data_IF_954895740981
#
_entry.id   IF_954895740981
#
_cell.length_a   1.000
_cell.length_b   1.000
_cell.length_c   1.000
_cell.angle_alpha   90.00
_cell.angle_beta   90.00
_cell.angle_gamma   90.00
#
_symmetry.space_group_name_H-M   'P 1'
#
loop_
_entity.id
_entity.type
_entity.pdbx_description
1 polymer ?
#
# COMPACT_ATOMS: atom_id res chain seq x y z
N UNK A 1 -9.29 -10.73 18.37
CA UNK A 1 -10.75 -10.17 19.69
C UNK A 1 -11.48 -9.19 19.70
N UNK A 2 -10.46 -7.78 19.48
CA UNK A 2 -11.22 -6.48 19.89
C UNK A 2 -12.51 -6.73 18.60
N UNK A 3 -12.32 -7.06 17.68
CA UNK A 3 -13.77 -7.28 16.29
C UNK A 3 -14.56 -7.79 16.34
N UNK A 4 -14.85 -8.77 17.83
CA UNK A 4 -15.46 -9.45 18.13
C UNK A 4 -16.23 -9.08 18.79
N UNK A 5 -16.16 -7.80 19.55
CA UNK A 5 -17.07 -7.66 21.42
C UNK A 5 -17.67 -5.97 20.73
N UNK A 6 -18.41 -6.05 21.46
CA UNK A 6 -19.40 -4.93 21.76
C UNK A 6 -18.81 -3.76 22.32
N UNK A 7 -17.41 -3.65 22.33
CA UNK A 7 -17.03 -2.30 23.20
C UNK A 7 -16.66 -1.21 22.21
N UNK A 8 -16.95 -0.33 22.94
CA UNK A 8 -16.51 1.03 21.94
C UNK A 8 -14.90 0.81 22.20
N UNK A 9 -14.52 1.14 20.67
CA UNK A 9 -13.12 1.59 20.79
C UNK A 9 -12.43 2.23 19.79
N UNK A 10 -11.13 2.79 19.44
CA UNK A 10 -10.93 3.44 18.34
C UNK A 10 -9.81 2.55 17.58
N UNK A 11 -9.68 2.38 16.34
CA UNK A 11 -8.81 1.75 16.04
C UNK A 11 -7.94 2.79 14.62
N UNK A 12 -6.50 2.95 15.28
CA UNK A 12 -5.79 3.63 14.17
C UNK A 12 -5.12 2.53 13.70
N UNK A 13 -4.82 2.91 12.06
CA UNK A 13 -4.36 1.78 11.16
C UNK A 13 -3.81 2.88 10.41
N UNK A 14 -2.91 2.07 9.26
CA UNK A 14 -2.34 2.59 7.75
C UNK A 14 -2.80 2.01 7.02
N UNK A 15 -2.33 1.95 5.44
CA UNK A 15 -3.41 1.41 4.17
C UNK A 15 -4.07 -0.17 4.33
N UNK A 16 -3.09 -1.07 5.58
CA UNK A 16 -3.06 -2.41 6.17
C UNK A 16 -4.61 -3.02 6.02
N UNK A 17 -5.45 -1.22 6.77
CA UNK A 17 -7.14 -1.61 6.55
C UNK A 17 -7.70 -1.82 5.22
N UNK A 18 -6.67 -1.45 4.15
CA UNK A 18 -7.68 -1.61 2.98
C UNK A 18 -7.52 -2.99 2.52
N UNK A 19 -6.15 -3.76 2.82
CA UNK A 19 -6.30 -5.47 2.84
C UNK A 19 -7.48 -6.28 3.25
N UNK A 20 -7.40 -7.00 2.88
CA UNK A 20 -8.71 -8.27 3.15
C UNK A 20 -9.17 -8.10 4.79
N UNK A 21 -9.28 -7.55 5.67
CA UNK A 21 -9.63 -7.67 6.72
C UNK A 21 -11.30 -7.66 7.24
N UNK A 22 -11.48 -8.48 7.85
CA UNK A 22 -13.05 -8.42 7.91
C UNK A 22 -13.24 -7.55 9.47
N UNK A 23 -13.36 -6.35 9.01
CA UNK A 23 -13.49 -5.66 10.07
C UNK A 23 -14.89 -4.63 9.75
N UNK A 24 -15.44 -4.10 10.48
CA UNK A 24 -17.19 -3.66 10.70
C UNK A 24 -17.14 -2.42 11.46
N UNK A 25 -16.79 -1.21 11.20
CA UNK A 25 -16.67 0.07 11.46
C UNK A 25 -17.89 0.37 12.14
N UNK A 26 -18.44 1.96 12.95
CA UNK A 26 -19.10 3.02 12.97
C UNK A 26 -19.15 4.24 12.26
N UNK A 27 -17.72 4.36 12.23
CA UNK A 27 -17.22 5.97 11.92
C UNK A 27 -15.81 5.67 11.22
N UNK A 28 -15.57 6.00 10.10
CA UNK A 28 -14.13 6.44 9.43
C UNK A 28 -13.68 7.76 9.55
N UNK A 29 -12.34 7.94 10.13
CA UNK A 29 -11.36 9.17 9.32
C UNK A 29 -10.24 9.22 8.92
N UNK A 30 -10.31 9.57 7.78
CA UNK A 30 -9.34 9.42 6.87
C UNK A 30 -8.86 10.38 6.28
N UNK A 31 -7.39 10.12 5.66
CA UNK A 31 -7.10 11.05 5.11
C UNK A 31 -7.44 10.74 3.44
N UNK A 32 -7.67 12.22 2.49
CA UNK A 32 -7.68 11.96 1.23
C UNK A 32 -6.58 11.20 0.77
N UNK A 33 -6.76 10.34 -0.42
CA UNK A 33 -5.77 9.23 -1.08
C UNK A 33 -6.44 8.77 -2.47
N UNK A 34 -5.92 8.17 -3.36
CA UNK A 34 -6.48 7.79 -4.14
C UNK A 34 -8.38 7.54 -4.36
N UNK A 35 -9.02 7.56 -4.96
CA UNK A 35 -10.20 7.03 -5.24
C UNK A 35 -10.65 5.32 -4.78
N UNK A 36 -10.00 4.71 -5.39
CA UNK A 36 -9.80 3.25 -4.96
C UNK A 36 -9.45 2.97 -3.81
N UNK A 37 -8.58 3.40 -3.24
CA UNK A 37 -7.88 3.46 -1.52
C UNK A 37 -8.99 3.93 -0.66
N UNK A 38 -9.80 5.25 -1.32
CA UNK A 38 -10.96 5.30 -0.59
C UNK A 38 -11.93 4.92 -0.29
N UNK A 39 -12.43 4.20 -1.49
CA UNK A 39 -13.50 3.13 -1.39
C UNK A 39 -12.98 1.82 -0.73
N UNK A 40 -12.03 1.41 -0.74
CA UNK A 40 -11.95 0.10 0.41
C UNK A 40 -11.64 0.51 1.95
N UNK A 41 -11.48 1.43 2.15
CA UNK A 41 -11.11 2.12 3.48
C UNK A 41 -12.83 2.26 3.95
N UNK A 42 -13.78 2.85 3.02
CA UNK A 42 -15.45 2.85 3.24
C UNK A 42 -16.06 1.97 3.28
N UNK A 43 -15.41 0.79 2.63
CA UNK A 43 -16.13 -0.34 2.49
C UNK A 43 -15.53 -1.72 3.99
N UNK A 44 -15.41 -0.67 5.18
CA UNK A 44 -14.55 -1.07 6.28
C UNK A 44 -15.98 -0.51 7.31
N UNK A 45 -17.02 0.17 6.58
CA UNK A 45 -18.07 0.99 7.75
C UNK A 45 -18.74 0.91 7.35
N UNK A 46 -20.28 0.07 8.29
CA UNK A 46 -21.50 -0.50 7.83
C UNK A 46 -21.49 -1.49 7.07
N UNK A 47 -20.07 -2.27 6.68
CA UNK A 47 -20.37 -3.12 5.92
C UNK A 47 -21.53 -4.60 6.06
N UNK A 48 -21.49 -4.92 7.07
CA UNK A 48 -22.58 -6.12 7.59
C UNK A 48 -23.55 -5.73 8.00
N UNK A 49 -24.37 -3.96 7.81
CA UNK A 49 -25.14 -3.94 9.02
C UNK A 49 -25.90 -2.55 8.14
N UNK A 50 -26.76 -2.19 8.30
CA UNK A 50 -27.26 -1.03 7.62
C UNK A 50 -27.05 0.33 8.47
N UNK A 51 -26.92 1.64 8.10
CA UNK A 51 -27.02 2.66 8.92
C UNK A 51 -27.99 2.84 9.20
N UNK A 52 -28.51 3.05 10.40
CA UNK A 52 -29.72 3.34 10.92
C UNK A 52 -29.57 5.03 11.17
N UNK A 53 -28.59 5.46 11.78
CA UNK A 53 -28.26 6.92 11.96
C UNK A 53 -27.77 7.42 10.83
N UNK A 54 -28.73 8.95 10.35
CA UNK A 54 -28.72 9.87 9.79
C UNK A 54 -27.35 10.83 9.32
N UNK A 55 -26.53 10.44 10.62
CA UNK A 55 -25.15 10.81 10.36
C UNK A 55 -24.38 10.57 9.76
N UNK A 56 -23.52 11.57 9.31
CA UNK A 56 -22.39 11.66 8.60
C UNK A 56 -21.40 10.44 9.20
N UNK A 57 -21.05 9.11 8.30
CA UNK A 57 -20.15 8.26 8.82
C UNK A 57 -18.80 8.06 8.69
N UNK A 58 -18.72 8.81 7.22
CA UNK A 58 -17.32 8.72 6.98
C UNK A 58 -16.96 10.44 6.48
N UNK A 59 -15.51 10.75 6.86
CA UNK A 59 -14.84 12.09 7.23
C UNK A 59 -13.54 12.24 6.78
N UNK A 60 -13.48 12.53 5.75
CA UNK A 60 -12.28 12.71 5.29
C UNK A 60 -11.48 14.06 4.99
N UNK A 61 -10.54 13.78 5.25
CA UNK A 61 -9.25 15.32 5.67
C UNK A 61 -8.30 15.67 4.28
N UNK A 62 -8.91 16.66 3.57
CA UNK A 62 -8.03 16.90 2.59
C UNK A 62 -7.07 18.00 2.52
N UNK A 63 -5.63 17.21 3.61
CA UNK A 63 -4.21 17.85 3.60
C UNK A 63 -3.80 17.22 2.53
N UNK A 64 -2.70 17.96 2.04
CA UNK A 64 -2.09 17.70 1.00
C UNK A 64 -0.67 17.14 1.23
N UNK A 65 -0.44 16.62 2.09
CA UNK A 65 0.76 15.72 2.73
C UNK A 65 0.82 14.54 2.25
N UNK A 66 2.27 13.86 1.72
CA UNK A 66 2.17 12.97 1.11
C UNK A 66 1.95 12.80 -0.76
N UNK A 67 1.54 14.00 -1.01
CA UNK A 67 1.38 14.04 -2.73
C UNK A 67 2.26 14.17 -3.07
N UNK A 68 2.44 12.75 -4.58
CA UNK A 68 3.85 13.05 -5.39
C UNK A 68 5.00 11.86 -4.70
N UNK A 69 4.77 11.42 -3.72
CA UNK A 69 5.61 10.64 -2.78
C UNK A 69 4.59 9.42 -2.85
N UNK A 70 3.99 9.64 -2.21
CA UNK A 70 2.44 7.95 -1.91
C UNK A 70 1.45 8.08 -2.57
N UNK A 71 1.04 9.12 -3.42
CA UNK A 71 -0.21 9.16 -4.34
C UNK A 71 0.56 9.63 -5.34
N UNK A 72 -0.07 9.71 -6.50
CA UNK A 72 0.12 10.45 -7.56
C UNK A 72 -0.77 11.65 -7.57
N UNK A 73 0.10 12.65 -8.06
CA UNK A 73 -0.80 13.88 -7.57
C UNK A 73 -2.05 14.37 -8.57
N UNK A 74 -1.95 13.82 -9.97
CA UNK A 74 -3.12 13.77 -10.91
C UNK A 74 -4.06 13.05 -10.59
N UNK A 75 -4.22 11.80 -9.93
CA UNK A 75 -5.30 10.99 -9.66
C UNK A 75 -5.34 11.32 -8.01
N UNK A 76 -4.96 11.91 -7.56
CA UNK A 76 -5.37 12.77 -5.96
C UNK A 76 -6.09 13.95 -6.72
N UNK A 77 -5.92 15.06 -7.23
CA UNK A 77 -6.42 16.04 -7.38
C UNK A 77 -7.88 15.98 -8.03
N UNK A 78 -7.92 14.79 -9.26
CA UNK A 78 -9.08 14.35 -9.66
C UNK A 78 -9.90 13.89 -8.78
N UNK A 79 -9.46 13.10 -7.51
CA UNK A 79 -10.50 12.19 -6.36
C UNK A 79 -10.98 13.53 -5.63
N UNK A 80 -10.07 14.25 -5.43
CA UNK A 80 -10.88 15.87 -4.82
C UNK A 80 -12.05 16.03 -5.31
N UNK A 81 -11.46 16.37 -6.62
CA UNK A 81 -12.52 17.10 -7.33
C UNK A 81 -14.01 16.58 -7.94
N UNK A 82 -14.16 15.26 -7.68
CA UNK A 82 -15.01 14.44 -8.32
C UNK A 82 -15.94 14.13 -6.91
N UNK A 83 -15.33 13.82 -5.19
CA UNK A 83 -15.42 14.22 -3.89
C UNK A 83 -16.60 15.52 -3.74
N UNK A 84 -16.24 16.31 -3.98
CA UNK A 84 -16.58 18.03 -3.86
C UNK A 84 -18.29 17.40 -4.19
N UNK A 85 -18.83 16.86 -5.23
CA UNK A 85 -20.30 16.58 -5.16
C UNK A 85 -20.89 15.92 -4.53
N UNK A 86 -20.22 15.29 -3.79
CA UNK A 86 -20.46 14.47 -2.93
C UNK A 86 -20.60 14.54 -1.17
N UNK A 87 -20.40 16.39 -0.97
CA UNK A 87 -20.28 16.28 0.29
C UNK A 87 -21.65 16.69 1.20
N UNK A 88 -21.48 15.58 2.22
CA UNK A 88 -22.87 16.14 2.92
C UNK A 88 -23.70 15.27 2.14
N UNK A 89 -23.48 14.01 1.58
CA UNK A 89 -24.40 13.67 0.57
C UNK A 89 -24.62 11.84 0.95
N UNK A 90 -25.82 11.29 1.01
CA UNK A 90 -25.40 9.80 0.74
C UNK A 90 -24.49 9.34 -0.53
N UNK A 91 -23.70 8.30 -0.38
CA UNK A 91 -22.67 7.96 -1.57
C UNK A 91 -23.24 6.76 -1.16
N UNK A 92 -23.50 6.09 -2.72
CA UNK A 92 -24.10 4.67 -3.04
C UNK A 92 -23.21 3.76 -3.54
N UNK A 93 -23.47 2.62 -4.17
CA UNK A 93 -22.81 1.44 -4.77
C UNK A 93 -22.34 1.95 -5.91
N UNK A 94 -23.32 2.74 -6.60
CA UNK A 94 -23.39 3.40 -7.83
C UNK A 94 -22.15 4.24 -7.87
N UNK A 95 -22.34 5.26 -7.36
CA UNK A 95 -21.78 6.78 -7.22
C UNK A 95 -19.90 6.11 -7.04
N UNK A 96 -19.82 5.05 -6.27
CA UNK A 96 -18.31 4.82 -6.25
C UNK A 96 -17.58 3.95 -7.81
N UNK A 97 -18.64 3.74 -8.82
CA UNK A 97 -18.50 3.25 -9.80
C UNK A 97 -17.90 4.26 -10.27
N UNK A 98 -19.28 5.37 -10.27
CA UNK A 98 -18.76 6.57 -11.10
C UNK A 98 -17.59 7.71 -10.96
N UNK A 99 -17.30 7.63 -9.66
CA UNK A 99 -16.33 8.54 -9.20
C UNK A 99 -14.35 7.35 -9.72
N UNK A 100 -14.67 6.18 -9.50
CA UNK A 100 -14.05 5.68 -10.35
C UNK A 100 -13.63 5.54 -12.01
N UNK A 101 -14.89 5.52 -12.81
CA UNK A 101 -14.93 5.96 -14.07
C UNK A 101 -14.15 7.38 -14.59
N UNK A 102 -14.68 8.43 -13.42
CA UNK A 102 -14.68 9.92 -13.45
C UNK A 102 -13.25 9.82 -13.65
N UNK A 103 -12.19 9.63 -12.14
CA UNK A 103 -10.91 9.51 -11.64
C UNK A 103 -10.25 9.27 -12.65
N UNK A 104 -10.32 7.62 -13.40
CA UNK A 104 -8.92 7.09 -14.02
C UNK A 104 -9.92 7.34 -15.21
N UNK A 105 -10.44 8.08 -15.64
CA UNK A 105 -10.99 8.30 -17.30
C UNK A 105 -9.86 8.63 -18.19
N UNK A 106 -9.66 7.33 -19.02
CA UNK A 106 -8.17 7.12 -20.12
C UNK A 106 -8.25 8.62 -21.03
N UNK A 107 -8.93 9.06 -21.46
CA UNK A 107 -8.84 9.94 -21.99
C UNK A 107 -8.66 11.34 -21.38
N UNK A 108 -8.60 11.52 -20.50
CA UNK A 108 -8.31 13.02 -20.15
C UNK A 108 -7.10 12.18 -18.82
N UNK A 109 -6.43 11.11 -18.78
CA UNK A 109 -5.36 10.80 -18.34
C UNK A 109 -4.41 10.38 -19.58
N UNK A 110 -4.55 10.28 -20.43
CA UNK A 110 -3.41 9.70 -21.40
C UNK A 110 -2.49 10.78 -21.75
N UNK A 111 -2.41 12.47 -21.65
CA UNK A 111 -1.05 12.96 -21.77
C UNK A 111 -0.27 13.12 -20.26
N UNK A 112 -1.14 12.51 -19.36
CA UNK A 112 -0.59 12.73 -17.93
C UNK A 112 0.46 11.56 -17.70
N UNK A 113 1.66 12.12 -16.45
CA UNK A 113 2.60 11.46 -15.91
C UNK A 113 2.05 9.82 -15.68
N UNK A 114 1.25 10.01 -14.86
CA UNK A 114 0.78 8.76 -14.72
C UNK A 114 0.24 7.69 -15.57
N UNK A 115 -0.74 8.06 -16.64
CA UNK A 115 -0.65 7.11 -17.66
C UNK A 115 0.77 6.89 -18.64
N UNK A 116 1.97 7.53 -18.50
CA UNK A 116 3.37 6.96 -19.02
C UNK A 116 4.26 6.33 -18.46
N UNK A 117 3.53 6.08 -16.99
CA UNK A 117 4.13 5.01 -16.08
C UNK A 117 3.26 3.73 -16.41
N UNK A 118 2.08 3.90 -16.62
CA UNK A 118 0.89 3.13 -16.74
C UNK A 118 1.49 2.09 -17.83
N UNK A 119 1.84 3.07 -18.91
CA UNK A 119 2.04 2.50 -20.25
C UNK A 119 3.05 1.48 -20.38
N UNK A 120 3.92 1.96 -19.61
CA UNK A 120 5.35 1.45 -19.53
C UNK A 120 5.86 -0.07 -18.71
N UNK A 121 4.68 -0.05 -17.86
CA UNK A 121 4.44 -0.78 -16.80
C UNK A 121 3.75 -1.81 -17.83
N UNK A 122 2.73 -1.61 -18.56
CA UNK A 122 1.84 -2.15 -19.91
C UNK A 122 2.77 -3.41 -20.11
N UNK A 123 3.60 -2.60 -21.17
CA UNK A 123 4.07 -2.86 -21.91
C UNK A 123 5.39 -4.17 -21.91
N UNK A 124 6.08 -3.10 -20.11
CA UNK A 124 7.04 -4.68 -19.59
C UNK A 124 6.45 -5.80 -19.34
N UNK A 125 4.90 -5.48 -18.88
CA UNK A 125 4.20 -6.89 -18.58
C UNK A 125 3.66 -7.85 -19.82
N UNK A 126 3.67 -7.00 -21.16
CA UNK A 126 3.34 -7.80 -22.81
C UNK A 126 4.58 -8.86 -23.44
N UNK A 127 5.56 -8.33 -22.64
CA UNK A 127 7.03 -8.71 -22.84
C UNK A 127 7.58 -9.93 -21.78
N UNK A 128 6.58 -9.66 -21.06
CA UNK A 128 7.22 -10.75 -19.97
C UNK A 128 6.92 -12.37 -20.63
N UNK A 129 8.11 -12.83 -20.67
CA UNK A 129 8.34 -14.67 -20.91
C UNK A 129 8.44 -15.12 -20.14
N UNK A 130 6.99 -15.80 -19.58
CA UNK A 130 7.46 -17.14 -18.47
C UNK A 130 8.40 -18.08 -18.07
N UNK A 131 8.85 -17.50 -17.00
CA UNK A 131 10.43 -18.19 -16.33
C UNK A 131 11.76 -17.43 -16.50
N UNK A 132 11.40 -16.37 -17.41
CA UNK A 132 13.02 -15.89 -17.88
C UNK A 132 12.92 -14.63 -16.70
N UNK A 133 12.29 -14.14 -16.06
CA UNK A 133 12.74 -13.07 -15.18
C UNK A 133 12.58 -13.26 -14.01
N UNK A 134 13.47 -12.74 -13.10
CA UNK A 134 13.68 -13.27 -11.44
C UNK A 134 12.28 -11.81 -10.80
N UNK A 135 11.86 -13.05 -9.32
CA UNK A 135 10.43 -11.85 -8.78
C UNK A 135 11.64 -10.80 -8.05
N UNK A 136 12.83 -10.46 -8.08
CA UNK A 136 13.18 -9.34 -7.68
C UNK A 136 12.95 -8.16 -8.47
N UNK A 137 13.33 -8.86 -9.89
CA UNK A 137 13.03 -7.69 -11.33
C UNK A 137 11.92 -7.36 -11.29
N UNK A 138 10.70 -8.05 -11.05
CA UNK A 138 9.32 -7.67 -11.35
C UNK A 138 9.33 -6.82 -10.17
N UNK A 139 9.53 -6.96 -8.69
CA UNK A 139 8.95 -6.72 -7.29
C UNK A 139 9.81 -5.25 -7.44
N UNK A 140 11.31 -4.87 -8.31
CA UNK A 140 11.56 -3.48 -8.48
C UNK A 140 11.00 -2.45 -9.38
N UNK A 141 10.43 -3.62 -10.40
CA UNK A 141 9.49 -2.78 -11.80
C UNK A 141 8.21 -2.50 -11.18
N UNK A 142 7.56 -2.91 -10.19
CA UNK A 142 6.17 -2.41 -10.44
C UNK A 142 6.41 -2.23 -8.81
N UNK A 143 6.54 -2.01 -7.88
CA UNK A 143 6.71 -1.78 -6.35
C UNK A 143 7.66 -0.30 -6.09
N UNK A 144 8.83 -0.59 -6.83
CA UNK A 144 9.81 0.78 -6.23
C UNK A 144 10.29 0.98 -5.21
N UNK A 145 10.26 -0.57 -4.59
CA UNK A 145 10.34 -0.57 -2.90
C UNK A 145 11.91 -0.86 -3.03
N UNK A 146 12.44 -0.37 -2.77
CA UNK A 146 14.07 -0.93 -2.79
C UNK A 146 13.83 -1.04 -0.43
N UNK A 147 14.00 -2.45 -0.23
CA UNK A 147 14.03 -2.78 0.75
C UNK A 147 15.35 -3.15 1.19
N UNK A 148 16.25 -2.79 2.32
CA UNK A 148 17.21 -3.31 3.21
C UNK A 148 16.70 -3.98 4.26
N UNK A 149 18.19 -4.82 4.64
CA UNK A 149 17.34 -5.28 6.19
C UNK A 149 18.32 -5.26 7.21
N UNK A 150 17.73 -4.53 7.97
CA UNK A 150 19.16 -3.56 9.26
C UNK A 150 19.16 -4.75 10.47
N UNK A 151 20.45 -5.20 10.50
CA UNK A 151 20.22 -5.58 12.05
C UNK A 151 20.68 -4.68 12.86
N UNK A 152 19.50 -4.64 13.99
CA UNK A 152 19.77 -3.72 15.16
C UNK A 152 21.04 -4.03 16.02
N UNK A 153 21.38 -2.87 16.34
CA UNK A 153 22.83 -3.44 17.26
C UNK A 153 22.52 -4.58 18.43
N UNK A 154 21.48 -4.40 19.40
CA UNK A 154 21.15 -5.04 19.88
C UNK A 154 21.17 -6.55 20.13
N UNK A 155 20.59 -6.93 18.90
CA UNK A 155 21.61 -8.17 18.51
C UNK A 155 22.48 -8.79 17.86
N UNK A 156 23.68 -7.71 17.32
CA UNK A 156 24.70 -8.22 16.85
C UNK A 156 25.67 -8.47 17.95
N UNK A 157 25.68 -8.00 19.15
CA UNK A 157 26.54 -9.00 20.13
C UNK A 157 26.40 -10.61 20.51
N UNK A 158 24.86 -10.55 20.49
CA UNK A 158 24.52 -12.21 20.52
C UNK A 158 25.16 -13.28 19.54
N UNK A 159 25.86 -13.87 20.43
CA UNK A 159 26.94 -15.39 20.36
C UNK A 159 26.40 -16.34 18.76
N UNK A 160 24.86 -15.97 18.61
CA UNK A 160 24.74 -16.71 17.90
C UNK A 160 24.31 -16.29 16.61
N UNK A 161 24.15 -14.76 16.38
CA UNK A 161 24.09 -14.20 15.33
C UNK A 161 25.49 -13.97 14.31
N UNK A 162 26.56 -13.66 15.35
CA UNK A 162 27.58 -13.77 15.22
C UNK A 162 28.29 -14.82 14.59
N UNK A 163 28.05 -16.23 14.89
CA UNK A 163 28.19 -17.41 14.45
C UNK A 163 27.53 -17.56 12.74
N UNK A 164 26.03 -16.93 13.20
CA UNK A 164 25.37 -17.65 11.49
C UNK A 164 26.00 -16.20 10.22
N UNK A 165 26.55 -14.67 11.01
CA UNK A 165 27.12 -14.26 9.81
C UNK A 165 28.28 -14.79 9.83
N UNK A 166 29.27 -15.32 10.08
CA UNK A 166 30.29 -16.09 9.96
C UNK A 166 30.55 -17.36 9.27
N UNK A 167 29.10 -18.00 9.49
CA UNK A 167 29.06 -19.16 8.46
C UNK A 167 28.50 -18.61 6.85
N UNK A 168 27.44 -17.45 6.66
CA UNK A 168 27.13 -16.60 5.74
C UNK A 168 28.82 -16.26 4.87
N UNK A 169 29.33 -15.60 5.73
CA UNK A 169 30.80 -15.04 5.09
C UNK A 169 31.41 -16.67 4.46
N UNK A 170 31.76 -17.18 5.23
CA UNK A 170 32.64 -18.14 5.33
C UNK A 170 32.23 -19.44 4.29
N UNK A 171 30.85 -19.48 3.56
CA UNK A 171 29.96 -20.52 2.69
C UNK A 171 29.65 -19.86 1.30
N UNK A 172 30.93 -19.78 0.84
CA UNK A 172 30.30 -19.09 -0.67
C UNK A 172 30.17 -19.74 -1.82
N UNK A 173 30.43 -21.50 -1.59
CA UNK A 173 29.35 -22.38 -2.23
C UNK A 173 28.64 -23.06 -2.21
N UNK A 174 27.93 -23.01 -1.33
CA UNK A 174 26.64 -23.56 -0.84
C UNK A 174 25.70 -22.82 -1.20
N UNK A 175 24.68 -22.70 -2.28
CA UNK A 175 24.14 -21.42 -2.16
C UNK A 175 22.66 -21.80 -1.81
N UNK A 176 22.05 -22.86 -1.57
CA UNK A 176 20.94 -23.46 -0.53
C UNK A 176 21.39 -22.98 0.44
N UNK A 177 22.19 -23.94 1.16
CA UNK A 177 22.83 -23.73 2.65
C UNK A 177 22.77 -22.29 2.77
N UNK A 178 23.37 -21.28 1.88
CA UNK A 178 23.28 -19.75 2.02
C UNK A 178 22.14 -19.26 2.28
N UNK A 179 21.46 -19.62 1.31
CA UNK A 179 19.64 -19.11 1.25
C UNK A 179 19.24 -19.39 2.93
N UNK A 180 18.84 -20.29 3.31
CA UNK A 180 18.73 -20.81 4.55
C UNK A 180 19.29 -20.17 5.91
N UNK A 181 20.55 -19.90 5.81
CA UNK A 181 21.59 -19.18 6.91
C UNK A 181 20.90 -17.72 6.81
N UNK A 182 20.68 -17.34 5.86
CA UNK A 182 20.25 -15.73 5.25
C UNK A 182 18.77 -15.42 6.02
N UNK A 183 17.77 -16.41 5.78
CA UNK A 183 16.52 -16.43 5.82
C UNK A 183 16.80 -16.54 7.50
N UNK A 184 17.26 -17.41 8.47
CA UNK A 184 17.30 -17.33 9.55
C UNK A 184 18.04 -16.29 10.08
N UNK A 185 18.95 -15.11 9.92
CA UNK A 185 19.30 -14.12 10.36
C UNK A 185 18.42 -12.84 9.74
N UNK A 186 17.71 -13.02 8.93
CA UNK A 186 16.11 -11.92 8.20
C UNK A 186 15.46 -12.03 9.35
N UNK A 187 15.04 -13.29 10.29
CA UNK A 187 14.00 -12.98 11.42
C UNK A 187 14.34 -12.09 12.75
N UNK A 188 15.78 -11.89 12.71
CA UNK A 188 16.47 -10.81 13.64
C UNK A 188 16.48 -9.28 12.94
N UNK A 189 16.36 -9.29 11.88
CA UNK A 189 16.20 -7.84 11.09
C UNK A 189 15.02 -7.33 10.77
N UNK A 190 15.25 -5.91 11.04
CA UNK A 190 14.16 -5.10 10.53
C UNK A 190 14.02 -4.54 8.91
N UNK A 191 13.18 -4.50 8.49
CA UNK A 191 12.68 -4.36 6.95
C UNK A 191 12.98 -2.77 7.09
N UNK A 192 13.27 -1.84 6.21
CA UNK A 192 13.99 -0.46 6.15
C UNK A 192 13.73 -0.10 4.59
N UNK A 193 12.66 0.43 4.48
CA UNK A 193 12.30 0.48 2.86
C UNK A 193 13.32 1.86 2.97
N UNK A 194 13.94 2.18 1.65
CA UNK A 194 14.31 3.16 0.94
C UNK A 194 13.71 3.61 0.16
N UNK A 195 13.00 5.01 0.49
CA UNK A 195 12.10 5.88 -0.55
C UNK A 195 13.36 6.66 -1.41
N UNK A 196 13.38 6.01 -2.97
CA UNK A 196 14.56 6.85 -3.98
C UNK A 196 13.15 7.92 -4.07
N UNK A 197 13.03 9.33 -4.08
CA UNK A 197 12.79 10.53 -4.82
C UNK A 197 12.60 9.82 -6.10
N UNK A 198 11.45 9.87 -6.83
CA UNK A 198 11.50 9.66 -8.33
C UNK A 198 11.72 10.63 -9.39
N UNK A 199 12.49 11.63 -8.81
CA UNK A 199 13.57 12.78 -9.42
C UNK A 199 15.25 12.32 -9.11
N UNK A 200 15.55 11.31 -9.10
CA UNK A 200 17.14 11.25 -8.83
C UNK A 200 17.22 10.17 -10.47
N UNK A 201 18.04 11.24 -11.71
CA UNK A 201 18.23 10.63 -12.73
C UNK A 201 19.02 9.37 -12.60
#
# INVERSE_FOLDING_TARGET
EFWKSDRVGICISTQIVEASLDIDFDVLYTYLSSIDSLIQRMGRVYRKRENSHQLSNVHIYTFKDGIGYVYDKTIFERTLDVLKDYHNQMFLEEDKVNCMDKVYNRKELEKTKYMKIYNEKMEYLSNLTALQVEKSEVDNKFRNINSIYILPERFYDLKEIKSLIDQIINDKKNTTKRYELLNNLIDYCIPYTIYRPLNSK
#
